data_IF_185382667465
#
_entry.id   IF_185382667465
#
_cell.length_a   1.000
_cell.length_b   1.000
_cell.length_c   1.000
_cell.angle_alpha   90.00
_cell.angle_beta   90.00
_cell.angle_gamma   90.00
#
_symmetry.space_group_name_H-M   'P 1'
#
loop_
_entity.id
_entity.type
_entity.pdbx_description
1 polymer ?
#
# COMPACT_ATOMS: atom_id res chain seq x y z
N UNK A 1 -12.64 5.48 22.56
CA UNK A 1 -13.24 5.18 21.39
C UNK A 1 -11.83 4.17 20.50
N UNK A 2 -12.41 2.92 20.21
CA UNK A 2 -11.62 2.55 19.25
C UNK A 2 -10.83 3.33 18.10
N UNK A 3 -10.00 3.33 17.65
CA UNK A 3 -9.46 4.65 16.28
C UNK A 3 -8.67 3.52 15.47
N UNK A 4 -8.93 3.62 14.25
CA UNK A 4 -7.96 2.74 12.87
C UNK A 4 -7.23 3.72 12.41
N UNK A 5 -5.54 3.15 12.12
CA UNK A 5 -4.81 4.35 11.94
C UNK A 5 -5.05 3.82 10.09
N UNK A 6 -5.70 4.68 9.01
CA UNK A 6 -5.76 4.41 7.73
C UNK A 6 -4.20 4.29 6.85
N UNK A 7 -3.45 3.99 7.53
CA UNK A 7 -2.10 4.35 6.76
C UNK A 7 -0.63 4.64 7.73
N UNK A 8 0.42 3.46 7.83
CA UNK A 8 1.44 3.60 8.50
C UNK A 8 2.55 2.63 7.57
N UNK A 9 3.60 3.17 8.30
CA UNK A 9 4.84 2.56 7.61
C UNK A 9 6.11 1.41 8.29
N UNK A 10 6.46 1.07 8.43
CA UNK A 10 7.44 0.08 9.05
C UNK A 10 8.39 0.01 7.67
N UNK A 11 10.01 -0.28 8.30
CA UNK A 11 11.38 0.06 7.97
C UNK A 11 12.38 1.01 7.82
N UNK A 12 13.21 0.90 7.27
CA UNK A 12 13.94 1.74 7.23
C UNK A 12 14.01 2.62 5.77
N UNK A 13 13.84 4.06 6.26
CA UNK A 13 13.35 5.15 5.06
C UNK A 13 14.77 5.64 5.20
N UNK A 14 15.35 5.30 3.96
CA UNK A 14 16.49 5.76 3.78
C UNK A 14 16.54 7.02 3.18
N UNK A 15 18.14 7.76 2.65
CA UNK A 15 18.38 8.98 2.32
C UNK A 15 18.26 9.98 3.33
N UNK A 16 17.20 10.84 3.11
CA UNK A 16 17.33 12.33 3.60
C UNK A 16 16.78 11.87 5.54
N UNK A 17 15.81 11.16 5.23
CA UNK A 17 15.27 10.85 6.58
C UNK A 17 15.96 10.35 7.87
N UNK A 18 16.39 9.33 7.16
CA UNK A 18 17.49 8.20 8.47
C UNK A 18 16.62 7.62 9.40
N UNK A 19 15.80 7.17 9.07
CA UNK A 19 14.74 7.07 10.63
C UNK A 19 14.28 5.36 10.18
N UNK A 20 14.45 5.08 10.87
CA UNK A 20 14.23 3.35 11.23
C UNK A 20 12.91 3.07 11.88
N UNK A 21 11.72 2.43 11.50
CA UNK A 21 10.61 2.44 12.67
C UNK A 21 10.48 0.64 12.08
N UNK A 22 10.67 -0.11 13.68
CA UNK A 22 10.30 -1.39 13.82
C UNK A 22 8.97 -1.67 13.77
N UNK A 23 8.29 -2.67 13.62
CA UNK A 23 6.97 -3.69 13.55
C UNK A 23 6.95 -3.15 15.69
N UNK A 24 7.81 -3.33 16.70
CA UNK A 24 7.37 -3.30 17.83
C UNK A 24 7.38 -1.99 18.68
N UNK A 25 7.98 -0.70 17.57
CA UNK A 25 7.50 0.63 17.93
C UNK A 25 6.17 0.73 17.55
N UNK A 26 5.94 0.62 16.36
CA UNK A 26 4.75 0.37 15.84
C UNK A 26 3.66 -0.11 16.84
N UNK A 27 3.82 -0.91 17.41
CA UNK A 27 2.65 -2.17 18.40
C UNK A 27 2.64 -0.87 19.82
N UNK A 28 3.81 -0.81 20.19
CA UNK A 28 4.27 0.08 21.58
C UNK A 28 3.15 2.01 21.51
N UNK A 29 3.62 2.21 20.04
CA UNK A 29 2.39 3.65 19.90
C UNK A 29 0.91 3.15 19.54
N UNK A 30 0.64 2.07 18.83
CA UNK A 30 -0.84 2.13 18.56
C UNK A 30 -1.56 1.82 20.01
N UNK A 31 -0.68 0.59 21.13
CA UNK A 31 -1.42 0.91 21.99
C UNK A 31 -1.40 1.86 22.83
N UNK A 32 -0.11 2.80 22.74
CA UNK A 32 -0.28 4.18 23.50
C UNK A 32 -1.09 5.38 22.99
N UNK A 33 -1.82 5.11 21.89
CA UNK A 33 -2.77 6.26 21.16
C UNK A 33 -4.14 5.65 20.89
N UNK A 34 -4.19 4.57 21.50
CA UNK A 34 -5.82 3.50 21.64
C UNK A 34 -6.07 2.88 19.86
N UNK A 35 -4.74 2.88 19.13
CA UNK A 35 -4.91 2.64 17.57
C UNK A 35 -5.49 0.98 17.99
N UNK A 36 -6.32 0.62 17.21
CA UNK A 36 -6.82 -1.52 17.34
C UNK A 36 -6.38 -1.52 16.24
N UNK A 37 -6.25 -1.10 15.14
CA UNK A 37 -5.68 -1.92 13.71
C UNK A 37 -5.03 -0.41 13.00
N UNK A 38 -4.08 -1.19 12.23
CA UNK A 38 -3.46 -0.04 10.80
C UNK A 38 -3.36 -0.73 9.64
N UNK A 39 -3.16 -0.37 8.67
CA UNK A 39 -3.77 -0.44 7.44
C UNK A 39 -1.60 0.25 7.37
N UNK A 40 -1.03 -1.14 6.96
CA UNK A 40 0.56 -1.43 7.37
C UNK A 40 1.13 -1.51 5.91
N UNK A 41 1.59 -0.55 5.06
CA UNK A 41 2.89 -0.88 4.05
C UNK A 41 4.14 -0.93 4.48
N UNK A 42 4.88 -1.23 3.47
CA UNK A 42 6.49 -1.69 3.48
C UNK A 42 6.74 0.34 3.33
N UNK A 43 8.16 0.53 3.49
CA UNK A 43 8.26 2.22 2.86
C UNK A 43 8.98 2.22 1.69
N UNK A 44 9.00 0.79 0.41
CA UNK A 44 9.26 0.90 -0.66
C UNK A 44 8.53 -0.42 -1.16
N UNK A 45 8.47 -0.44 -2.96
CA UNK A 45 8.12 -1.76 -3.47
C UNK A 45 8.76 -2.76 -3.14
N UNK A 46 10.23 -3.05 -2.71
CA UNK A 46 11.35 -4.03 -2.16
C UNK A 46 11.08 -4.46 -0.70
N UNK A 47 10.05 -4.02 0.11
CA UNK A 47 10.44 -4.07 1.75
C UNK A 47 8.93 -4.46 1.71
N UNK A 48 8.38 -5.71 1.12
CA UNK A 48 7.07 -5.98 1.41
C UNK A 48 7.07 -7.12 2.59
N UNK A 49 8.86 -7.66 2.58
CA UNK A 49 8.42 -9.00 3.16
C UNK A 49 8.76 -8.90 4.93
N UNK A 50 9.30 -7.25 5.36
CA UNK A 50 8.94 -6.76 6.63
C UNK A 50 7.28 -6.88 6.83
N UNK A 51 6.94 -6.45 6.58
CA UNK A 51 4.89 -6.40 6.57
C UNK A 51 4.29 -7.85 6.52
N UNK A 52 5.24 -8.56 6.13
CA UNK A 52 4.41 -10.68 6.12
C UNK A 52 5.16 -10.80 7.82
N UNK A 53 6.14 -10.17 7.67
CA UNK A 53 7.00 -10.36 9.23
C UNK A 53 5.93 -9.68 10.35
N UNK A 54 5.28 -8.48 10.29
CA UNK A 54 4.63 -7.73 11.09
C UNK A 54 3.62 -8.44 10.98
N UNK A 55 2.73 -8.83 10.13
CA UNK A 55 1.61 -9.21 9.49
C UNK A 55 0.95 -10.34 10.77
N UNK A 56 1.92 -11.11 10.63
CA UNK A 56 2.43 -12.57 11.34
C UNK A 56 2.62 -12.74 12.52
N UNK A 57 3.70 -11.37 12.95
CA UNK A 57 3.62 -11.38 14.70
C UNK A 57 2.22 -10.66 15.31
N UNK A 58 1.68 -10.01 14.42
CA UNK A 58 0.45 -9.24 14.98
C UNK A 58 -0.93 -9.14 14.06
N UNK A 59 -1.39 -10.42 13.55
CA UNK A 59 -2.37 -10.40 13.02
C UNK A 59 -3.77 -9.87 12.88
N UNK A 60 -4.35 -9.72 14.44
CA UNK A 60 -5.28 -9.10 14.67
C UNK A 60 -5.36 -7.58 14.93
N UNK A 61 -3.99 -6.67 14.82
CA UNK A 61 -3.76 -5.81 14.83
C UNK A 61 -3.13 -4.85 13.44
N UNK A 62 -2.65 -5.66 12.45
CA UNK A 62 -2.10 -5.59 11.27
C UNK A 62 -3.10 -5.85 10.07
N UNK A 63 -3.22 -4.77 9.20
CA UNK A 63 -4.37 -4.77 7.63
C UNK A 63 -2.93 -4.73 6.42
N UNK A 64 -2.62 -5.92 6.27
CA UNK A 64 -0.82 -5.85 5.40
C UNK A 64 -1.53 -5.18 3.82
N UNK A 65 -0.98 -4.21 3.23
CA UNK A 65 -1.15 -3.47 1.86
C UNK A 65 0.57 -4.31 0.96
N UNK A 66 -0.07 -4.56 -0.23
CA UNK A 66 1.72 -5.23 -0.83
C UNK A 66 1.80 -3.72 -1.47
N UNK A 67 2.91 -3.51 -1.52
CA UNK A 67 3.45 -2.66 -2.45
C UNK A 67 4.14 -3.17 -3.65
N UNK A 68 3.56 -2.20 -4.78
CA UNK A 68 3.68 -2.64 -6.29
C UNK A 68 4.33 -1.81 -7.20
N UNK A 69 5.00 -2.12 -7.78
CA UNK A 69 5.47 -0.74 -9.37
C UNK A 69 5.30 -1.57 -10.45
N UNK A 70 4.45 -1.07 -10.90
CA UNK A 70 4.01 -1.56 -12.10
C UNK A 70 4.16 -1.94 -13.33
N UNK A 71 6.03 -1.02 -13.07
CA UNK A 71 6.45 -0.71 -14.18
C UNK A 71 7.93 -1.48 -14.26
N UNK A 72 8.09 -2.09 -13.00
CA UNK A 72 9.06 -3.17 -13.01
C UNK A 72 8.91 -4.60 -12.03
N UNK A 73 7.49 -4.48 -11.52
CA UNK A 73 7.38 -5.71 -10.85
C UNK A 73 7.07 -6.94 -12.09
N UNK A 74 7.08 -7.86 -11.98
CA UNK A 74 6.09 -9.26 -12.20
C UNK A 74 4.68 -9.28 -11.84
N UNK A 75 3.89 -8.20 -12.12
CA UNK A 75 2.44 -7.61 -11.23
C UNK A 75 2.41 -8.77 -10.53
N UNK A 76 1.42 -9.76 -11.43
CA UNK A 76 0.88 -10.95 -11.43
C UNK A 76 1.52 -11.84 -10.73
N UNK A 77 2.46 -12.19 -10.56
CA UNK A 77 3.52 -13.33 -9.83
C UNK A 77 3.48 -12.31 -8.52
N UNK A 78 3.77 -11.07 -8.23
CA UNK A 78 4.22 -10.23 -6.42
C UNK A 78 2.75 -10.51 -6.22
N UNK A 79 1.42 -9.95 -6.79
CA UNK A 79 0.23 -9.82 -6.23
C UNK A 79 -0.75 -11.27 -6.10
N UNK A 80 0.03 -12.42 -6.69
CA UNK A 80 -0.45 -14.10 -5.88
C UNK A 80 0.46 -14.34 -5.11
N UNK A 81 1.76 -14.19 -5.12
CA UNK A 81 2.13 -14.31 -3.65
C UNK A 81 1.72 -13.83 -2.28
N UNK A 82 1.94 -12.36 -2.49
CA UNK A 82 1.48 -11.29 -1.37
C UNK A 82 0.07 -11.69 -1.08
N UNK A 83 -0.99 -11.49 -2.03
CA UNK A 83 -2.10 -11.78 -1.61
C UNK A 83 -2.69 -12.89 -1.18
N UNK A 84 -2.72 -13.96 -1.98
CA UNK A 84 -3.26 -15.43 -1.98
C UNK A 84 -2.09 -16.45 -1.59
N UNK A 85 -0.94 -15.89 -1.22
CA UNK A 85 0.00 -17.24 0.25
C UNK A 85 0.01 -16.45 1.07
N UNK A 86 0.28 -14.59 1.22
CA UNK A 86 0.78 -14.20 2.55
C UNK A 86 -0.32 -13.70 2.97
N UNK A 87 -1.71 -13.56 2.25
CA UNK A 87 -3.08 -13.29 2.92
C UNK A 87 -3.15 -11.64 3.42
N UNK A 88 -2.27 -11.00 2.34
CA UNK A 88 -2.37 -9.23 2.25
C UNK A 88 -4.05 -8.93 2.05
N UNK A 89 -4.05 -8.23 2.21
CA UNK A 89 -5.85 -7.50 2.48
C UNK A 89 -5.74 -6.24 1.61
N UNK A 90 -5.03 -5.93 0.27
CA UNK A 90 -5.18 -5.12 -0.22
C UNK A 90 -3.68 -4.24 -1.14
N UNK A 91 -3.60 -3.68 -1.78
CA UNK A 91 -2.86 -2.96 -2.99
C UNK A 91 -2.09 -1.68 -2.75
N UNK A 92 -0.70 -1.33 -2.53
CA UNK A 92 -0.14 0.06 -2.56
C UNK A 92 0.41 0.21 -3.81
N UNK A 93 -0.02 1.51 -4.31
CA UNK A 93 0.95 2.26 -5.56
C UNK A 93 1.57 3.52 -5.20
N UNK A 94 2.97 3.99 -5.20
CA UNK A 94 3.40 5.06 -5.36
C UNK A 94 4.16 5.51 -6.47
N UNK A 95 2.94 6.41 -7.00
CA UNK A 95 3.33 6.95 -8.70
C UNK A 95 4.70 7.91 -8.15
N UNK A 96 4.79 8.65 -7.31
CA UNK A 96 5.91 9.45 -7.43
C UNK A 96 7.46 8.79 -7.07
N UNK A 97 6.97 8.18 -6.40
CA UNK A 97 8.69 7.22 -5.68
C UNK A 97 9.17 6.38 -6.98
N UNK A 98 7.99 5.12 -7.76
CA UNK A 98 8.11 4.43 -8.52
C UNK A 98 7.99 4.70 -10.15
N UNK A 99 8.15 6.30 -10.29
CA UNK A 99 8.15 7.05 -11.60
C UNK A 99 6.97 6.49 -12.87
N UNK A 100 5.69 6.41 -12.19
CA UNK A 100 4.76 6.18 -12.87
C UNK A 100 3.35 7.14 -13.25
N UNK A 101 2.61 7.16 -13.63
CA UNK A 101 1.64 7.93 -13.52
C UNK A 101 0.52 7.50 -13.70
N UNK A 102 -0.26 7.66 -12.60
CA UNK A 102 -1.50 7.28 -11.83
C UNK A 102 -2.82 6.37 -12.97
N UNK A 103 -2.54 7.15 -14.18
CA UNK A 103 -3.80 6.43 -14.98
C UNK A 103 -3.14 5.82 -16.36
N UNK A 104 -1.64 5.94 -16.09
CA UNK A 104 -1.25 5.47 -17.03
C UNK A 104 -1.36 3.99 -17.39
N UNK A 105 -1.35 3.16 -18.72
CA UNK A 105 -1.81 1.34 -19.15
C UNK A 105 -0.91 0.55 -18.25
N UNK A 106 0.38 1.23 -17.39
CA UNK A 106 0.87 0.18 -17.06
C UNK A 106 0.53 0.06 -15.72
N UNK A 107 -0.30 0.86 -15.36
CA UNK A 107 -1.18 0.28 -13.70
C UNK A 107 -2.21 -0.80 -13.84
N UNK A 108 -2.62 -1.06 -15.76
CA UNK A 108 -3.80 -2.11 -15.50
C UNK A 108 -3.78 -2.89 -15.16
N UNK A 109 -3.06 -4.12 -15.20
CA UNK A 109 -2.32 -5.30 -15.10
C UNK A 109 -2.64 -5.19 -12.82
N UNK A 110 -2.25 -4.26 -12.36
CA UNK A 110 -2.46 -4.28 -11.02
C UNK A 110 -4.27 -3.80 -11.05
N UNK A 111 -4.85 -3.25 -11.48
CA UNK A 111 -6.02 -2.86 -11.19
C UNK A 111 -7.14 -3.61 -11.80
N UNK A 112 -6.72 -4.79 -12.99
CA UNK A 112 -7.01 -5.77 -13.33
C UNK A 112 -7.35 -6.91 -12.28
N UNK A 113 -6.37 -7.17 -11.56
CA UNK A 113 -6.01 -8.14 -10.11
C UNK A 113 -7.15 -7.97 -9.47
N UNK A 114 -7.03 -5.90 -8.85
CA UNK A 114 -7.41 -5.74 -8.21
C UNK A 114 -9.39 -6.39 -7.95
N UNK A 115 -9.36 -5.66 -9.20
CA UNK A 115 -11.15 -6.36 -9.38
C UNK A 115 -11.22 -7.82 -9.66
N UNK A 116 -10.34 -8.67 -9.98
CA UNK A 116 -10.63 -10.19 -10.01
C UNK A 116 -10.81 -10.87 -8.54
N UNK A 117 -9.74 -10.27 -7.98
CA UNK A 117 -9.73 -10.65 -6.36
C UNK A 117 -10.40 -9.46 -5.39
N UNK A 118 -11.22 -8.77 -5.38
CA UNK A 118 -11.73 -7.63 -4.86
C UNK A 118 -11.74 -7.34 -4.20
N UNK A 119 -9.92 -7.06 -4.11
CA UNK A 119 -9.07 -5.94 -3.19
C UNK A 119 -9.13 -4.60 -2.60
N UNK A 120 -8.88 -3.47 -2.36
CA UNK A 120 -8.88 -2.35 -2.37
C UNK A 120 -7.31 -2.13 -3.12
N UNK A 121 -7.03 -0.75 -3.89
CA UNK A 121 -6.28 0.02 -4.13
C UNK A 121 -6.01 1.19 -3.49
N UNK A 122 -4.69 1.54 -2.89
CA UNK A 122 -4.31 2.45 -2.08
C UNK A 122 -3.40 3.36 -2.90
N UNK A 123 -3.81 4.81 -3.32
CA UNK A 123 -2.60 5.10 -4.65
C UNK A 123 -2.46 6.87 -3.61
N UNK A 124 -0.75 7.11 -3.64
CA UNK A 124 -0.54 7.78 -3.22
C UNK A 124 -0.87 8.96 -4.02
N UNK A 125 -1.02 10.51 -3.34
CA UNK A 125 -1.72 11.55 -4.46
C UNK A 125 -1.20 12.57 -3.60
N UNK A 126 -1.06 13.38 -5.11
CA UNK A 126 -0.72 15.45 -4.35
C UNK A 126 0.39 15.36 -5.68
N UNK A 127 1.72 14.89 -6.38
CA UNK A 127 2.66 15.33 -6.87
C UNK A 127 2.18 15.20 -8.18
N UNK A 128 2.31 16.35 -9.29
CA UNK A 128 2.59 16.47 -10.32
C UNK A 128 3.72 15.87 -11.08
N UNK A 129 4.22 15.38 -11.81
CA UNK A 129 2.81 15.01 -13.24
C UNK A 129 2.33 13.74 -12.77
N UNK A 130 2.93 12.57 -11.58
CA UNK A 130 2.50 11.54 -11.08
C UNK A 130 1.52 11.06 -10.87
N UNK A 131 0.96 11.91 -9.79
CA UNK A 131 -0.45 11.52 -8.94
C UNK A 131 -1.70 12.57 -8.24
N UNK A 132 -1.71 13.12 -9.82
CA UNK A 132 -2.89 14.19 -9.56
C UNK A 132 -4.38 13.57 -9.60
N UNK A 133 -5.25 14.61 -8.19
CA UNK A 133 -6.32 14.23 -8.21
C UNK A 133 -6.77 13.68 -9.67
N UNK A 134 -6.84 14.15 -10.28
CA UNK A 134 -7.85 14.10 -11.62
C UNK A 134 -7.46 12.68 -12.51
N UNK A 135 -6.31 12.31 -12.51
CA UNK A 135 -5.94 11.17 -13.43
C UNK A 135 -6.04 10.01 -12.29
N UNK A 136 -5.84 10.20 -10.45
CA UNK A 136 -6.55 8.79 -9.90
C UNK A 136 -8.63 8.27 -10.32
N UNK A 137 -8.84 10.00 -10.29
CA UNK A 137 -10.09 10.24 -11.07
C UNK A 137 -10.74 9.65 -11.93
N UNK A 138 -9.68 9.26 -12.74
CA UNK A 138 -10.05 8.74 -14.33
C UNK A 138 -9.78 7.16 -14.08
N UNK A 139 -8.46 6.89 -13.63
CA UNK A 139 -8.55 5.24 -12.91
C UNK A 139 -9.23 4.81 -12.45
N UNK A 140 -10.12 5.28 -11.86
CA UNK A 140 -11.21 4.76 -11.28
C UNK A 140 -12.82 4.87 -12.02
N UNK A 141 -12.96 6.13 -12.63
CA UNK A 141 -13.77 5.61 -13.43
C UNK A 141 -13.83 4.91 -14.65
N UNK A 142 -12.32 4.20 -15.18
CA UNK A 142 -12.25 3.48 -15.65
C UNK A 142 -12.71 1.78 -15.01
N UNK A 143 -12.43 1.52 -13.74
CA UNK A 143 -12.42 0.66 -12.70
C UNK A 143 -14.18 0.53 -12.03
N UNK A 144 -14.44 1.04 -12.26
CA UNK A 144 -15.69 1.60 -11.20
C UNK A 144 -16.08 0.59 -10.06
N UNK A 145 -15.41 -0.70 -10.50
CA UNK A 145 -15.58 -2.11 -9.13
C UNK A 145 -14.73 -2.00 -8.53
N UNK A 146 -13.22 -1.32 -8.66
CA UNK A 146 -12.51 -1.75 -7.73
C UNK A 146 -12.46 -0.81 -6.73
N UNK A 147 -12.53 -0.56 -5.47
CA UNK A 147 -12.68 0.25 -4.52
C UNK A 147 -10.77 0.96 -4.02
N UNK A 148 -11.03 1.91 -4.88
CA UNK A 148 -9.89 3.11 -5.22
C UNK A 148 -9.53 4.14 -3.97
N UNK A 149 -8.82 3.69 -3.00
CA UNK A 149 -8.71 4.76 -1.88
C UNK A 149 -7.65 5.79 -2.87
N UNK A 150 -7.67 7.03 -2.22
CA UNK A 150 -6.45 7.95 -2.44
C UNK A 150 -5.88 8.35 -1.14
N UNK A 151 -4.89 8.74 -0.46
CA UNK A 151 -3.91 9.34 0.17
C UNK A 151 -3.60 10.90 -0.54
N UNK A 152 -3.80 11.61 0.38
CA UNK A 152 -3.50 13.37 -0.14
C UNK A 152 -2.70 13.58 1.55
N UNK A 153 -1.28 14.34 1.18
CA UNK A 153 -0.53 14.87 1.84
C UNK A 153 -1.03 14.81 3.75
#
# INVERSE_FOLDING_TARGET
MKKIDAHSHIGTFGGWAGVAFTKEKLIEQMNEYDIEKTFLTAPNFQGNDEVVDAFQSYPDKIVPFVWVNPALDDVEKKLNHYINEEGFMGIKMQPLFDAFVADDPVVYPVMDFAREYDVPVFIHCGHPPFSLPWSIALLAEKYPDVRVTRKTP
#
